data_IF_032992281771
#
_entry.id   IF_032992281771
#
_cell.length_a   1.000
_cell.length_b   1.000
_cell.length_c   1.000
_cell.angle_alpha   90.00
_cell.angle_beta   90.00
_cell.angle_gamma   90.00
#
_symmetry.space_group_name_H-M   'P 1'
#
loop_
_entity.id
_entity.type
_entity.pdbx_description
1 polymer ?
#
# COMPACT_ATOMS: atom_id res chain seq x y z
N UNK A 1 -52.09 -4.22 17.94
CA UNK A 1 -51.37 -4.64 16.79
C UNK A 1 -49.78 -4.62 16.56
N UNK A 2 -49.71 -6.00 16.20
CA UNK A 2 -48.30 -6.28 16.72
C UNK A 2 -47.35 -6.03 15.04
N UNK A 3 -46.13 -5.27 15.92
CA UNK A 3 -45.25 -4.58 15.18
C UNK A 3 -44.32 -5.11 14.96
N UNK A 4 -43.97 -5.95 14.10
CA UNK A 4 -42.62 -6.61 13.50
C UNK A 4 -41.91 -6.14 13.26
N UNK A 5 -40.88 -5.77 14.02
CA UNK A 5 -39.39 -4.98 13.92
C UNK A 5 -38.67 -5.86 12.84
N UNK A 6 -38.61 -5.47 11.77
CA UNK A 6 -37.35 -6.00 10.69
C UNK A 6 -36.07 -5.65 10.77
N UNK A 7 -34.99 -6.06 11.33
CA UNK A 7 -33.75 -5.80 11.59
C UNK A 7 -32.98 -5.61 10.18
N UNK A 8 -32.30 -4.28 10.05
CA UNK A 8 -31.94 -4.05 8.69
C UNK A 8 -30.37 -3.99 9.10
N UNK A 9 -30.00 -5.17 8.18
CA UNK A 9 -28.26 -5.79 8.27
C UNK A 9 -28.01 -4.45 7.69
N UNK A 10 -27.65 -3.75 7.96
CA UNK A 10 -25.94 -2.94 7.47
C UNK A 10 -25.13 -3.64 7.44
N UNK A 11 -24.67 -4.33 5.85
CA UNK A 11 -23.87 -4.96 5.76
C UNK A 11 -22.40 -4.26 5.10
N UNK A 12 -21.82 -3.39 6.28
CA UNK A 12 -20.46 -3.09 5.77
C UNK A 12 -20.18 -4.18 5.07
N UNK A 13 -19.82 -3.80 3.69
CA UNK A 13 -18.46 -4.25 2.55
C UNK A 13 -17.36 -4.29 3.56
N UNK A 14 -16.83 -5.38 3.48
CA UNK A 14 -15.51 -5.78 4.03
C UNK A 14 -15.36 -6.11 2.75
N UNK A 15 -14.30 -4.76 2.57
CA UNK A 15 -13.48 -4.67 1.27
C UNK A 15 -12.07 -5.97 2.03
N UNK A 16 -11.67 -6.79 0.96
CA UNK A 16 -10.23 -6.87 1.42
C UNK A 16 -9.56 -6.28 1.94
N UNK A 17 -8.54 -6.16 2.86
CA UNK A 17 -7.89 -4.98 3.38
C UNK A 17 -6.89 -4.52 2.48
N UNK A 18 -7.22 -3.41 1.45
CA UNK A 18 -5.53 -3.24 0.84
C UNK A 18 -3.93 -3.14 1.37
N UNK A 19 -3.09 -3.46 0.82
CA UNK A 19 -1.80 -3.58 1.29
C UNK A 19 -1.43 -2.65 1.98
N UNK A 20 -0.91 -2.39 3.64
CA UNK A 20 -1.14 -1.42 4.29
C UNK A 20 0.44 -1.02 4.59
N UNK A 21 1.04 -0.37 4.13
CA UNK A 21 1.92 0.74 4.78
C UNK A 21 1.98 0.72 6.36
N UNK A 22 3.10 -0.16 6.64
CA UNK A 22 3.63 0.13 8.53
C UNK A 22 4.46 0.49 8.14
N UNK A 23 5.66 1.20 7.57
CA UNK A 23 6.51 1.64 7.30
C UNK A 23 7.00 2.10 6.59
N UNK A 24 8.00 3.07 6.30
CA UNK A 24 8.86 3.64 5.15
C UNK A 24 10.43 4.19 5.76
N UNK A 25 11.74 3.86 4.87
CA UNK A 25 12.55 4.36 5.31
C UNK A 25 13.26 5.05 4.19
N UNK A 26 13.39 5.75 4.18
CA UNK A 26 14.36 6.56 2.89
C UNK A 26 16.04 6.94 3.37
N UNK A 27 16.86 6.17 2.41
CA UNK A 27 18.35 6.26 2.44
C UNK A 27 19.05 6.24 0.64
N UNK A 28 19.57 7.81 0.52
CA UNK A 28 19.94 8.12 -0.38
C UNK A 28 18.72 7.99 -1.43
N UNK A 29 18.92 7.36 -2.38
CA UNK A 29 18.06 7.13 -3.50
C UNK A 29 17.36 5.68 -3.28
N UNK A 30 17.27 5.11 -2.10
CA UNK A 30 16.46 4.05 -2.16
C UNK A 30 15.19 4.30 -1.11
N UNK A 31 14.04 3.50 -1.32
CA UNK A 31 13.43 3.60 -0.47
C UNK A 31 12.83 1.70 -0.18
N UNK A 32 12.64 1.96 1.19
CA UNK A 32 12.40 0.26 1.74
C UNK A 32 10.85 0.85 2.39
N UNK A 33 9.95 -0.05 1.87
CA UNK A 33 8.27 -0.28 2.46
C UNK A 33 8.12 -1.33 3.42
N UNK A 34 7.53 -1.51 4.52
CA UNK A 34 7.19 -2.68 5.22
C UNK A 34 6.04 -2.43 4.91
N UNK A 35 4.87 -3.76 4.28
CA UNK A 35 3.51 -3.40 3.88
C UNK A 35 3.20 -4.60 5.27
N UNK A 36 1.99 -4.89 5.20
CA UNK A 36 0.95 -5.61 5.98
C UNK A 36 -0.61 -6.11 4.86
N UNK A 37 -0.22 -7.60 4.66
CA UNK A 37 -1.35 -7.87 3.49
C UNK A 37 -2.59 -8.99 3.90
N UNK A 38 -3.16 -9.22 4.01
CA UNK A 38 -3.61 -10.71 4.19
C UNK A 38 -3.35 -12.07 3.02
N UNK A 39 -2.22 -11.72 2.70
CA UNK A 39 -2.04 -12.71 1.15
C UNK A 39 -2.96 -14.30 1.84
N UNK A 40 -2.96 -14.71 0.71
CA UNK A 40 -3.81 -16.02 1.25
C UNK A 40 -3.06 -16.93 -0.43
N UNK A 41 -2.23 -16.57 -1.23
CA UNK A 41 -1.77 -17.10 -2.06
C UNK A 41 -1.35 -16.51 -3.37
N UNK A 42 -1.37 -17.24 -4.39
CA UNK A 42 -1.11 -16.63 -6.05
C UNK A 42 -2.32 -15.53 -6.33
N UNK A 43 -3.55 -16.75 -6.08
CA UNK A 43 -4.54 -15.58 -6.45
C UNK A 43 -5.10 -14.49 -5.55
N UNK A 44 -4.67 -13.96 -4.34
CA UNK A 44 -4.66 -12.42 -3.75
C UNK A 44 -3.39 -12.47 -2.64
N UNK A 45 -2.88 -11.42 -3.44
CA UNK A 45 -1.50 -11.33 -2.67
C UNK A 45 -1.28 -9.50 -3.06
N UNK A 46 -0.45 -8.48 -2.06
CA UNK A 46 0.61 -7.41 -2.28
C UNK A 46 1.10 -7.48 -3.81
N UNK A 47 1.29 -7.21 -4.36
CA UNK A 47 1.86 -7.29 -5.82
C UNK A 47 2.79 -6.13 -6.31
N UNK A 48 2.41 -5.09 -5.81
CA UNK A 48 3.56 -4.28 -5.87
C UNK A 48 3.03 -2.99 -4.85
N UNK A 49 4.23 -1.94 -5.46
CA UNK A 49 4.23 -0.28 -4.60
C UNK A 49 4.84 0.07 -5.53
N UNK A 50 4.24 2.07 -5.05
CA UNK A 50 4.70 2.83 -6.22
C UNK A 50 5.44 4.03 -5.35
N UNK A 51 6.60 4.60 -5.79
CA UNK A 51 7.10 5.85 -5.12
C UNK A 51 6.08 6.97 -5.48
N UNK A 52 5.43 8.22 -5.74
CA UNK A 52 5.11 9.30 -6.45
C UNK A 52 5.43 10.56 -5.52
N UNK A 53 5.68 11.52 -6.70
CA UNK A 53 6.06 12.85 -6.46
C UNK A 53 4.40 13.39 -5.48
N UNK A 54 4.53 14.58 -5.40
CA UNK A 54 3.66 15.50 -5.05
C UNK A 54 2.66 16.24 -6.07
N UNK A 55 2.79 15.99 -7.41
CA UNK A 55 1.82 16.00 -8.16
C UNK A 55 1.25 14.57 -8.50
N UNK A 56 1.48 13.70 -8.04
CA UNK A 56 1.18 12.07 -8.97
C UNK A 56 1.71 11.46 -9.59
N UNK A 57 2.95 11.76 -10.05
CA UNK A 57 3.51 10.86 -11.02
C UNK A 57 4.63 10.11 -10.19
N UNK A 58 4.38 9.15 -10.97
CA UNK A 58 5.43 8.15 -10.35
C UNK A 58 6.53 8.26 -10.77
N UNK A 59 7.57 8.38 -9.98
CA UNK A 59 9.00 8.04 -9.65
C UNK A 59 9.48 6.65 -9.18
N UNK A 60 9.54 6.36 -9.26
CA UNK A 60 9.38 4.49 -8.74
C UNK A 60 8.23 3.59 -8.80
N UNK A 61 8.27 1.96 -8.94
CA UNK A 61 7.75 1.21 -8.85
C UNK A 61 8.47 -0.17 -8.00
N UNK A 62 8.27 -0.97 -7.57
CA UNK A 62 8.67 -2.38 -7.34
C UNK A 62 7.77 -3.10 -7.00
N UNK A 63 8.12 -3.91 -7.99
CA UNK A 63 7.26 -5.32 -8.28
C UNK A 63 7.26 -6.43 -7.24
N UNK A 64 6.17 -6.65 -6.74
CA UNK A 64 6.67 -8.19 -5.36
C UNK A 64 6.03 -9.70 -6.35
N UNK A 65 7.01 -10.17 -6.70
CA UNK A 65 6.70 -11.38 -7.56
C UNK A 65 6.02 -12.82 -7.28
N UNK A 66 6.04 -13.01 -5.23
CA UNK A 66 5.19 -13.95 -4.83
C UNK A 66 4.56 -13.32 -3.98
N UNK A 67 3.50 -14.50 -3.14
CA UNK A 67 3.30 -14.43 -2.13
C UNK A 67 3.98 -13.86 -0.45
N UNK A 68 3.23 -13.78 0.34
CA UNK A 68 3.85 -13.26 1.68
C UNK A 68 3.18 -13.68 2.76
N UNK A 69 2.48 -14.56 2.94
CA UNK A 69 1.66 -15.79 3.62
C UNK A 69 2.34 -16.00 4.99
N UNK A 70 3.58 -16.14 5.10
CA UNK A 70 4.33 -16.52 6.26
C UNK A 70 5.33 -15.54 7.03
N UNK A 71 5.17 -14.41 6.16
CA UNK A 71 6.14 -13.33 6.12
C UNK A 71 5.67 -11.65 6.16
N UNK A 72 4.56 -11.77 7.67
CA UNK A 72 3.90 -10.64 7.46
C UNK A 72 4.07 -9.87 8.91
N UNK A 73 4.80 -8.47 9.23
CA UNK A 73 4.61 -7.41 7.97
C UNK A 73 5.82 -7.97 7.32
N UNK A 74 6.19 -7.60 5.73
CA UNK A 74 7.80 -7.88 5.43
C UNK A 74 7.98 -6.28 4.63
N UNK A 75 9.23 -6.24 4.28
CA UNK A 75 10.27 -5.06 3.83
C UNK A 75 10.26 -5.61 2.63
N UNK A 76 10.03 -4.57 1.37
CA UNK A 76 11.10 -5.01 0.66
C UNK A 76 11.21 -3.42 0.12
N UNK A 77 12.49 -2.95 -1.11
CA UNK A 77 13.27 -1.97 -1.00
C UNK A 77 13.55 -1.66 -2.33
N UNK A 78 13.42 -0.17 -3.19
CA UNK A 78 13.13 -0.16 -4.34
C UNK A 78 14.89 0.89 -4.36
N UNK A 79 15.16 0.75 -5.73
CA UNK A 79 16.79 2.00 -5.51
C UNK A 79 16.91 2.71 -6.85
N UNK A 80 17.19 3.61 -7.28
CA UNK A 80 16.81 4.70 -8.39
C UNK A 80 15.92 5.14 -8.22
N UNK A 81 15.90 5.84 -7.01
CA UNK A 81 14.67 6.39 -6.97
C UNK A 81 14.97 8.14 -7.16
N UNK A 82 14.41 8.71 -8.07
CA UNK A 82 15.11 10.45 -8.38
C UNK A 82 13.87 11.10 -7.68
N UNK A 83 14.57 11.44 -6.73
CA UNK A 83 13.35 12.45 -5.90
C UNK A 83 13.38 14.19 -6.31
N UNK A 84 13.01 14.73 -6.70
CA UNK A 84 12.85 16.34 -7.29
C UNK A 84 13.67 17.02 -6.04
N UNK A 85 14.50 17.31 -6.46
CA UNK A 85 15.18 18.70 -5.64
C UNK A 85 14.13 19.31 -4.94
N UNK A 86 14.46 19.74 -3.83
CA UNK A 86 13.34 20.53 -2.90
C UNK A 86 12.08 20.21 -2.69
N UNK A 87 11.43 18.44 -3.01
CA UNK A 87 10.33 17.95 -2.64
C UNK A 87 10.57 17.56 -1.08
N UNK A 88 9.38 18.23 -0.04
CA UNK A 88 8.85 17.70 0.82
C UNK A 88 8.75 16.77 1.79
N UNK A 89 8.23 16.15 0.54
CA UNK A 89 7.54 14.74 0.47
C UNK A 89 7.43 13.84 -0.80
N UNK A 90 7.22 12.35 -0.37
CA UNK A 90 7.01 11.39 -1.70
C UNK A 90 5.77 10.42 -0.92
N UNK A 91 5.10 9.86 -2.05
CA UNK A 91 3.53 8.99 -1.39
C UNK A 91 4.45 7.64 -1.80
N UNK A 92 4.04 7.04 -1.24
CA UNK A 92 3.84 5.28 -1.53
C UNK A 92 1.88 4.95 -1.81
N UNK A 93 1.86 3.83 -2.95
CA UNK A 93 0.66 4.11 -3.25
C UNK A 93 1.08 2.10 -3.37
N UNK A 94 0.42 1.12 -2.22
CA UNK A 94 0.48 0.25 -2.78
C UNK A 94 -0.58 -0.83 -3.69
N UNK A 95 -0.50 -2.05 -4.00
CA UNK A 95 -1.49 -2.90 -5.09
C UNK A 95 -1.15 -3.87 -4.62
N UNK A 96 -2.77 -4.73 -4.73
CA UNK A 96 -3.10 -5.34 -4.33
C UNK A 96 -3.32 -6.65 -6.30
N UNK A 97 -2.99 -7.67 -5.88
CA UNK A 97 -3.52 -8.01 -7.76
C UNK A 97 -5.03 -8.21 -8.08
N UNK A 98 -5.70 -8.95 -6.84
CA UNK A 98 -7.29 -8.33 -7.11
C UNK A 98 -7.99 -7.45 -7.19
N UNK A 99 -7.48 -6.46 -5.60
CA UNK A 99 -8.27 -5.10 -5.23
C UNK A 99 -7.66 -3.95 -6.41
N UNK A 100 -6.47 -4.53 -6.93
CA UNK A 100 -5.07 -3.20 -7.81
C UNK A 100 -4.94 -2.42 -6.69
N UNK A 101 -5.14 -0.86 -7.26
CA UNK A 101 -4.46 -0.12 -6.21
C UNK A 101 -5.33 0.70 -5.06
N UNK A 102 -4.95 0.98 -3.86
CA UNK A 102 -5.30 0.94 -2.83
C UNK A 102 -5.27 2.87 -3.14
N UNK A 103 -6.46 3.17 -2.65
CA UNK A 103 -6.94 4.68 -2.47
C UNK A 103 -6.17 5.84 -1.85
N UNK A 104 -5.56 4.84 -0.93
CA UNK A 104 -4.69 5.51 0.35
C UNK A 104 -3.31 6.01 -0.10
N UNK A 105 -2.41 6.83 0.13
CA UNK A 105 -1.58 7.71 0.16
C UNK A 105 -0.54 7.82 1.20
N UNK A 106 -0.02 6.98 1.66
CA UNK A 106 0.93 7.09 2.39
C UNK A 106 2.29 8.26 2.41
N UNK A 107 2.05 9.42 3.13
CA UNK A 107 2.49 10.40 3.08
C UNK A 107 4.24 10.07 3.68
N UNK A 108 5.00 10.31 3.31
CA UNK A 108 6.65 10.29 3.78
C UNK A 108 7.34 11.64 3.48
N UNK A 109 7.17 12.17 5.14
CA UNK A 109 8.19 13.49 5.00
C UNK A 109 9.39 13.20 4.73
N UNK A 110 10.04 14.25 3.86
CA UNK A 110 11.79 13.85 3.80
C UNK A 110 12.00 15.75 4.51
N UNK A 111 12.62 15.03 5.76
CA UNK A 111 13.13 16.18 6.76
C UNK A 111 14.24 16.49 5.73
N UNK A 112 14.74 17.87 6.14
CA UNK A 112 16.20 18.42 5.53
C UNK A 112 17.14 18.09 6.42
#
# INVERSE_FOLDING_TARGET
MKHALIPLLISSAAFADAPQVQDVTVTGDQVSVTILHPDTGWDHYADGWEVLDAAGNRIGFRELFHPHVDEQPFTRSQSGIMIPQGATSIFIRTRCNVDGWSEELFEVPLLP
#
